data_IF_068192657861
#
_entry.id   IF_068192657861
#
_cell.length_a   1.000
_cell.length_b   1.000
_cell.length_c   1.000
_cell.angle_alpha   90.00
_cell.angle_beta   90.00
_cell.angle_gamma   90.00
#
_symmetry.space_group_name_H-M   'P 1'
#
loop_
_entity.id
_entity.type
_entity.pdbx_description
1 polymer ?
#
# COMPACT_ATOMS: atom_id res chain seq x y z
N UNK A 1 28.60 -5.00 -25.79
CA UNK A 1 26.96 -4.22 -25.39
C UNK A 1 26.73 -5.80 -24.34
N UNK A 2 27.10 -5.71 -23.25
CA UNK A 2 26.98 -7.03 -21.65
C UNK A 2 25.46 -6.73 -21.73
N UNK A 3 24.72 -7.73 -22.01
CA UNK A 3 22.95 -8.04 -21.55
C UNK A 3 23.74 -8.45 -20.07
N UNK A 4 23.79 -7.36 -18.73
CA UNK A 4 23.78 -7.81 -17.43
C UNK A 4 22.64 -8.88 -17.48
N UNK A 5 22.64 -10.35 -16.85
CA UNK A 5 22.00 -11.38 -16.41
C UNK A 5 21.82 -10.47 -15.18
N UNK A 6 20.63 -9.68 -14.82
CA UNK A 6 20.13 -9.49 -13.63
C UNK A 6 19.58 -10.92 -13.56
N UNK A 7 20.19 -11.12 -12.25
CA UNK A 7 19.01 -12.35 -11.22
C UNK A 7 17.39 -12.24 -11.72
N UNK A 8 16.60 -13.13 -12.13
CA UNK A 8 14.77 -12.40 -12.07
C UNK A 8 14.73 -12.30 -10.66
N UNK A 9 14.05 -11.09 -10.11
CA UNK A 9 13.80 -10.54 -9.34
C UNK A 9 12.88 -11.34 -8.29
N UNK A 10 13.34 -11.85 -7.33
CA UNK A 10 12.38 -13.06 -6.13
C UNK A 10 11.41 -12.25 -5.62
N UNK A 11 10.42 -13.39 -5.63
CA UNK A 11 8.53 -12.70 -4.95
C UNK A 11 8.74 -11.59 -4.01
N UNK A 12 9.43 -12.06 -2.92
CA UNK A 12 9.99 -10.91 -1.82
C UNK A 12 10.04 -9.63 -2.59
N UNK A 13 11.11 -9.49 -3.31
CA UNK A 13 11.72 -8.11 -3.93
C UNK A 13 10.36 -7.55 -5.02
N UNK A 14 9.35 -8.29 -5.50
CA UNK A 14 8.53 -7.40 -6.62
C UNK A 14 7.31 -7.31 -5.90
N UNK A 15 7.08 -8.09 -4.41
CA UNK A 15 5.97 -7.17 -3.66
C UNK A 15 6.67 -6.59 -2.77
N UNK A 16 7.70 -6.30 -2.65
CA UNK A 16 8.09 -5.55 -1.63
C UNK A 16 8.62 -3.53 -2.31
N UNK A 17 8.86 -4.01 -3.61
CA UNK A 17 8.59 -2.93 -4.65
C UNK A 17 7.42 -2.25 -4.56
N UNK A 18 6.03 -3.06 -4.82
CA UNK A 18 4.84 -2.81 -4.99
C UNK A 18 4.35 -1.77 -3.65
N UNK A 19 4.91 -2.44 -2.56
CA UNK A 19 4.73 -2.30 -1.39
C UNK A 19 4.78 -0.88 -0.86
N UNK A 20 6.19 -0.20 -1.32
CA UNK A 20 7.15 0.83 -1.53
C UNK A 20 6.40 1.96 -2.82
N UNK A 21 6.15 1.31 -3.44
CA UNK A 21 5.38 1.96 -5.12
C UNK A 21 3.23 2.30 -4.00
N UNK A 22 2.79 1.54 -3.04
CA UNK A 22 1.45 2.21 -3.08
C UNK A 22 1.73 2.88 -1.64
N UNK A 23 2.80 2.33 -0.96
CA UNK A 23 2.91 3.65 0.28
C UNK A 23 3.29 5.04 -0.18
N UNK A 24 3.95 5.34 -0.85
CA UNK A 24 4.60 6.40 -2.12
C UNK A 24 3.20 7.12 -2.10
N UNK A 25 2.23 6.25 -3.19
CA UNK A 25 1.14 6.62 -3.83
C UNK A 25 0.00 7.17 -2.61
N UNK A 26 -0.06 6.46 -1.51
CA UNK A 26 -0.71 7.04 -0.68
C UNK A 26 -0.63 8.18 0.10
N UNK A 27 0.60 8.49 0.25
CA UNK A 27 1.16 9.69 0.61
C UNK A 27 0.92 10.44 -0.24
N UNK A 28 0.98 10.73 -1.61
CA UNK A 28 0.51 11.99 -2.72
C UNK A 28 -0.73 11.90 -2.06
N UNK A 29 -1.33 10.80 -1.92
CA UNK A 29 -3.07 11.27 -2.08
C UNK A 29 -3.43 11.84 -0.41
N UNK A 30 -2.61 11.54 0.38
CA UNK A 30 -2.79 12.47 1.77
C UNK A 30 -2.36 13.66 1.80
N UNK A 31 -1.36 14.10 0.80
CA UNK A 31 -0.60 15.55 1.00
C UNK A 31 -1.19 16.21 -0.17
N UNK A 32 -1.98 15.83 -0.78
CA UNK A 32 -2.65 16.66 -1.96
C UNK A 32 -4.54 16.64 -1.15
N UNK A 33 -5.15 16.01 -0.43
CA UNK A 33 -5.82 15.84 0.19
C UNK A 33 -5.90 17.28 1.29
N UNK A 34 -4.99 16.83 1.90
CA UNK A 34 -4.15 18.05 2.89
C UNK A 34 -4.23 19.54 2.18
N UNK A 35 -3.65 19.39 1.27
CA UNK A 35 -3.38 20.66 0.41
C UNK A 35 -4.89 21.19 -0.13
N UNK A 36 -5.54 20.55 -0.15
CA UNK A 36 -6.96 20.45 -0.97
C UNK A 36 -8.07 21.36 0.20
N UNK A 37 -7.75 21.02 1.49
CA UNK A 37 -7.99 21.70 2.98
C UNK A 37 -7.58 23.24 3.26
N UNK A 38 -6.24 23.22 3.05
CA UNK A 38 -5.51 24.24 3.25
C UNK A 38 -6.01 25.32 2.43
N UNK A 39 -5.96 24.88 1.09
CA UNK A 39 -6.44 26.13 -0.28
C UNK A 39 -7.98 26.35 0.30
N UNK A 40 -9.15 25.26 0.41
CA UNK A 40 -10.20 25.48 0.64
C UNK A 40 -10.37 26.32 1.77
N UNK A 41 -10.01 26.44 3.19
CA UNK A 41 -9.96 27.51 4.03
C UNK A 41 -9.32 29.26 3.57
N UNK A 42 -8.12 28.68 3.10
CA UNK A 42 -7.39 29.90 2.86
C UNK A 42 -8.71 30.89 1.74
N UNK A 43 -8.91 30.11 0.66
CA UNK A 43 -9.82 30.77 -0.18
C UNK A 43 -11.10 31.38 0.61
N UNK A 44 -11.62 30.63 1.23
CA UNK A 44 -13.30 30.84 2.01
C UNK A 44 -12.98 32.52 3.12
N UNK A 45 -11.79 32.15 3.52
CA UNK A 45 -10.50 33.22 4.61
C UNK A 45 -10.94 34.56 3.19
N UNK A 46 -10.48 34.30 2.38
CA UNK A 46 -10.15 35.61 1.30
C UNK A 46 -11.28 36.44 0.94
N UNK A 47 -12.38 35.69 0.60
CA UNK A 47 -13.82 35.61 0.45
C UNK A 47 -14.00 36.55 1.76
N UNK A 48 -14.47 35.71 2.36
CA UNK A 48 -14.84 36.46 3.46
C UNK A 48 -14.23 38.25 3.72
N UNK A 49 -12.94 38.18 4.08
CA UNK A 49 -12.02 39.55 4.31
C UNK A 49 -12.79 40.31 3.13
N UNK A 50 -12.69 40.08 2.07
CA UNK A 50 -13.32 40.79 0.53
C UNK A 50 -14.83 41.55 0.61
N UNK A 51 -15.70 40.17 1.15
CA UNK A 51 -17.27 40.41 1.03
C UNK A 51 -17.59 41.35 2.51
N UNK A 52 -16.96 41.60 3.42
CA UNK A 52 -17.57 42.04 4.65
C UNK A 52 -17.20 43.57 4.47
N UNK A 53 -16.41 44.20 4.06
CA UNK A 53 -16.60 45.73 3.58
C UNK A 53 -17.55 46.27 2.83
N UNK A 54 -17.51 45.05 1.70
CA UNK A 54 -18.37 45.77 0.68
C UNK A 54 -20.24 45.71 1.37
N UNK A 55 -20.24 44.36 2.16
CA UNK A 55 -21.20 44.51 3.13
C UNK A 55 -21.90 45.88 3.84
N UNK A 56 -21.07 46.12 4.34
CA UNK A 56 -20.69 47.40 5.16
C UNK A 56 -20.99 48.76 4.71
N UNK A 57 -20.20 48.84 3.39
CA UNK A 57 -20.51 49.87 2.47
C UNK A 57 -22.15 49.80 2.00
N UNK A 58 -22.42 48.74 1.44
CA UNK A 58 -23.95 48.02 1.00
C UNK A 58 -24.90 48.47 2.27
N UNK A 59 -24.71 48.33 3.60
CA UNK A 59 -25.60 48.79 4.69
C UNK A 59 -25.79 50.18 4.85
N UNK A 60 -24.53 50.84 5.14
CA UNK A 60 -24.14 51.85 5.13
C UNK A 60 -25.02 53.07 3.93
N UNK A 61 -25.22 52.43 2.88
CA UNK A 61 -25.64 53.03 1.74
C UNK A 61 -27.47 53.37 2.18
N UNK A 62 -27.21 52.36 2.46
CA UNK A 62 -29.13 51.74 2.54
C UNK A 62 -29.75 52.60 3.55
N UNK A 63 -29.28 52.59 4.55
CA UNK A 63 -29.65 53.46 5.80
C UNK A 63 -29.45 54.69 5.46
N UNK A 64 -29.25 55.37 4.78
CA UNK A 64 -28.80 56.71 4.61
C UNK A 64 -29.63 56.98 3.55
N UNK A 65 -29.89 56.50 2.62
CA UNK A 65 -31.42 56.39 1.83
C UNK A 65 -32.61 56.55 2.14
N UNK A 66 -32.86 55.89 3.44
CA UNK A 66 -34.40 55.98 4.45
C UNK A 66 -34.50 56.99 5.04
N UNK A 67 -33.43 57.65 5.56
CA UNK A 67 -33.08 58.90 6.33
C UNK A 67 -33.64 59.94 5.14
N UNK A 68 -33.17 60.01 3.99
CA UNK A 68 -33.27 61.07 2.90
C UNK A 68 -34.99 61.29 2.53
N UNK A 69 -35.49 59.97 2.03
CA UNK A 69 -37.13 59.50 2.00
C UNK A 69 -37.82 59.94 2.77
N UNK A 70 -37.83 60.27 4.60
CA UNK A 70 -38.06 60.26 5.23
C UNK A 70 -38.97 61.84 5.55
N UNK A 71 -36.98 62.46 5.52
CA UNK A 71 -37.24 63.89 6.03
C UNK A 71 -37.94 64.21 4.46
N UNK A 72 -37.61 63.95 3.14
CA UNK A 72 -38.53 64.30 2.01
C UNK A 72 -40.05 64.57 2.47
N UNK A 73 -40.70 63.28 2.78
CA UNK A 73 -42.11 63.12 2.92
C UNK A 73 -42.71 64.34 4.17
N UNK A 74 -41.74 64.51 5.17
CA UNK A 74 -42.51 65.19 5.70
C UNK A 74 -42.50 66.80 5.82
N UNK A 75 -41.31 66.89 5.24
CA UNK A 75 -41.42 68.69 4.57
C UNK A 75 -42.37 68.75 3.53
N UNK A 76 -42.62 67.77 2.81
CA UNK A 76 -44.04 67.97 1.80
C UNK A 76 -45.66 67.38 2.50
N UNK A 77 -45.20 67.51 3.58
CA UNK A 77 -46.49 67.19 4.31
C UNK A 77 -46.84 68.92 4.94
N UNK A 78 -46.21 69.43 5.28
CA UNK A 78 -46.01 70.60 6.07
C UNK A 78 -46.49 72.21 5.51
N UNK A 79 -45.75 71.72 3.78
CA UNK A 79 -45.69 72.22 3.05
C UNK A 79 -47.50 72.77 1.99
N UNK A 80 -47.95 71.48 1.94
CA UNK A 80 -49.60 71.41 1.35
C UNK A 80 -50.37 72.30 2.57
N UNK A 81 -50.58 72.61 3.67
CA UNK A 81 -51.63 73.33 4.63
C UNK A 81 -50.99 75.04 4.24
N UNK A 82 -50.12 75.37 3.49
CA UNK A 82 -50.07 77.07 3.04
C UNK A 82 -50.20 77.22 1.58
N UNK A 83 -50.57 77.78 1.26
CA UNK A 83 -50.64 78.43 -0.59
C UNK A 83 -51.83 77.35 -1.15
N UNK A 84 -52.98 77.67 -1.24
CA UNK A 84 -54.12 77.91 -3.02
C UNK A 84 -52.89 79.22 -3.36
N UNK A 85 -53.44 79.20 -4.64
CA UNK A 85 -52.58 80.29 -5.62
C UNK A 85 -51.25 79.50 -6.50
N UNK A 86 -51.45 79.19 -7.71
CA UNK A 86 -50.92 79.66 -8.70
C UNK A 86 -49.46 80.02 -8.87
N UNK A 87 -48.79 79.09 -9.31
CA UNK A 87 -47.60 79.10 -10.32
C UNK A 87 -47.31 77.38 -10.80
N UNK A 88 -47.50 77.64 -12.39
CA UNK A 88 -46.97 76.20 -13.31
C UNK A 88 -45.57 76.58 -13.69
N UNK A 89 -45.01 75.59 -12.73
CA UNK A 89 -43.52 75.39 -12.50
C UNK A 89 -43.25 74.16 -13.72
N UNK A 90 -42.44 74.30 -14.67
CA UNK A 90 -41.79 73.68 -15.48
C UNK A 90 -41.01 72.64 -14.57
N UNK A 91 -41.10 71.88 -14.11
CA UNK A 91 -40.51 70.69 -13.26
C UNK A 91 -39.66 69.82 -14.34
N UNK A 92 -38.00 70.19 -14.90
CA UNK A 92 -37.49 69.80 -15.08
C UNK A 92 -36.95 68.74 -14.61
N UNK A 93 -37.50 67.37 -14.71
CA UNK A 93 -37.12 66.37 -13.74
C UNK A 93 -35.73 65.69 -13.71
N UNK A 94 -34.55 66.43 -12.49
CA UNK A 94 -33.27 65.97 -12.59
C UNK A 94 -33.72 64.53 -11.88
N UNK A 95 -33.34 63.98 -13.52
CA UNK A 95 -33.37 62.32 -13.28
C UNK A 95 -32.01 62.11 -12.25
N UNK A 96 -32.46 62.10 -10.98
CA UNK A 96 -31.55 61.64 -10.00
C UNK A 96 -30.10 60.72 -10.61
N UNK A 97 -28.76 61.11 -10.94
CA UNK A 97 -27.62 60.34 -11.28
C UNK A 97 -27.48 59.18 -10.36
N UNK A 98 -27.83 59.60 -9.05
CA UNK A 98 -27.43 58.31 -7.28
C UNK A 98 -28.37 57.22 -7.79
N UNK A 99 -29.55 57.02 -8.08
CA UNK A 99 -30.21 55.65 -8.44
C UNK A 99 -29.61 55.02 -9.74
N UNK A 100 -28.78 55.62 -10.62
CA UNK A 100 -28.68 54.69 -11.53
C UNK A 100 -27.16 54.03 -10.94
N UNK A 101 -26.09 55.03 -10.40
CA UNK A 101 -25.15 54.16 -10.01
C UNK A 101 -25.33 53.16 -8.72
N UNK A 102 -26.16 53.28 -8.16
CA UNK A 102 -26.82 52.29 -7.12
C UNK A 102 -27.41 51.23 -7.63
N UNK A 103 -28.08 51.07 -8.74
CA UNK A 103 -28.68 50.15 -9.59
C UNK A 103 -26.65 49.08 -9.97
N UNK A 104 -26.29 49.87 -10.65
CA UNK A 104 -24.72 49.60 -11.42
C UNK A 104 -24.26 48.70 -10.18
N UNK A 105 -24.01 49.18 -9.02
CA UNK A 105 -23.53 48.78 -7.65
C UNK A 105 -24.37 47.38 -7.22
N UNK A 106 -25.32 47.41 -7.43
CA UNK A 106 -26.19 45.89 -6.81
C UNK A 106 -26.03 45.01 -7.82
N UNK A 107 -25.96 45.21 -9.16
CA UNK A 107 -25.51 44.09 -10.32
C UNK A 107 -24.50 43.80 -9.88
N UNK A 108 -22.96 44.32 -9.68
CA UNK A 108 -21.63 44.42 -10.05
C UNK A 108 -21.61 43.28 -8.28
N UNK A 109 -22.28 43.79 -7.68
CA UNK A 109 -22.11 42.72 -6.13
C UNK A 109 -23.01 41.69 -6.45
N UNK A 110 -23.93 41.60 -7.17
CA UNK A 110 -24.75 40.01 -7.39
C UNK A 110 -23.64 39.11 -8.10
N UNK A 111 -23.04 39.41 -9.33
CA UNK A 111 -22.24 38.99 -10.23
C UNK A 111 -20.81 38.97 -9.54
N UNK A 112 -20.63 39.82 -8.91
CA UNK A 112 -19.46 38.90 -7.96
C UNK A 112 -19.29 37.81 -7.31
N UNK A 113 -20.54 37.65 -6.34
CA UNK A 113 -20.92 36.46 -5.84
C UNK A 113 -20.92 35.16 -6.95
N UNK A 114 -21.72 35.17 -7.79
CA UNK A 114 -21.85 33.98 -8.64
C UNK A 114 -20.59 33.47 -9.20
N UNK A 115 -19.41 34.45 -9.56
CA UNK A 115 -18.01 34.54 -9.93
C UNK A 115 -16.87 33.48 -9.02
N UNK A 116 -17.48 34.51 -7.98
CA UNK A 116 -16.63 33.48 -6.47
C UNK A 116 -17.38 32.49 -6.28
N UNK A 117 -18.68 31.94 -6.69
CA UNK A 117 -19.08 30.81 -6.29
C UNK A 117 -18.63 29.67 -7.20
N UNK A 118 -18.43 30.43 -9.01
CA UNK A 118 -18.13 29.62 -9.84
C UNK A 118 -16.45 28.93 -9.83
N UNK A 119 -15.69 29.80 -9.11
CA UNK A 119 -14.05 29.97 -9.02
C UNK A 119 -14.03 28.83 -8.01
N UNK A 120 -14.85 28.64 -6.85
CA UNK A 120 -15.15 27.60 -5.59
C UNK A 120 -14.95 26.19 -6.39
N UNK A 121 -16.33 26.43 -7.20
CA UNK A 121 -16.84 24.67 -7.84
C UNK A 121 -16.00 24.46 -8.59
N UNK A 122 -14.97 25.66 -9.90
CA UNK A 122 -13.68 24.96 -10.56
C UNK A 122 -12.66 24.16 -9.60
N UNK A 123 -12.25 25.02 -8.72
CA UNK A 123 -11.09 24.50 -7.64
C UNK A 123 -11.64 23.04 -7.14
N UNK A 124 -12.70 23.27 -6.93
CA UNK A 124 -13.05 21.99 -6.27
C UNK A 124 -13.32 20.70 -7.05
N UNK A 125 -13.62 20.98 -8.31
CA UNK A 125 -13.47 19.80 -9.38
C UNK A 125 -12.31 19.62 -9.53
N UNK A 126 -11.16 20.11 -10.14
CA UNK A 126 -10.17 20.15 -10.22
C UNK A 126 -8.92 19.71 -8.73
N UNK A 127 -9.02 19.70 -7.81
CA UNK A 127 -8.80 18.84 -6.13
C UNK A 127 -9.37 17.79 -6.57
N UNK A 128 -10.56 17.72 -6.55
CA UNK A 128 -11.47 16.57 -6.34
C UNK A 128 -10.58 15.59 -7.89
N UNK A 129 -10.77 15.74 -8.98
CA UNK A 129 -10.15 15.09 -10.22
C UNK A 129 -9.18 14.50 -9.74
N UNK A 130 -8.17 15.42 -9.58
CA UNK A 130 -6.74 15.10 -9.11
C UNK A 130 -6.83 14.15 -7.73
N UNK A 131 -7.64 14.19 -6.88
CA UNK A 131 -7.19 12.98 -5.84
C UNK A 131 -8.19 11.76 -6.73
N UNK A 132 -9.20 12.02 -6.94
CA UNK A 132 -9.61 10.51 -7.37
C UNK A 132 -9.06 10.09 -8.28
N UNK A 133 -8.44 10.44 -9.53
CA UNK A 133 -7.52 9.86 -10.46
C UNK A 133 -5.81 9.47 -9.70
N UNK A 134 -5.55 9.51 -8.33
CA UNK A 134 -4.31 8.71 -7.89
C UNK A 134 -5.25 8.12 -6.69
N UNK A 135 -6.36 7.83 -6.43
CA UNK A 135 -7.40 7.10 -5.63
C UNK A 135 -6.85 5.66 -6.51
N UNK A 136 -7.47 5.63 -7.79
CA UNK A 136 -7.83 4.91 -8.86
C UNK A 136 -6.07 4.05 -9.22
N UNK A 137 -5.01 5.14 -9.08
CA UNK A 137 -3.96 4.55 -9.19
C UNK A 137 -3.64 3.63 -8.25
N UNK A 138 -3.98 3.99 -6.95
CA UNK A 138 -3.62 3.44 -6.05
C UNK A 138 -4.56 2.11 -5.45
N UNK A 139 -6.09 2.36 -6.18
CA UNK A 139 -6.37 1.13 -6.08
C UNK A 139 -5.71 0.15 -6.87
N UNK A 140 -5.54 0.11 -8.47
CA UNK A 140 -4.81 -0.74 -9.31
C UNK A 140 -3.16 -1.33 -8.40
N UNK A 141 -2.82 -0.37 -8.07
CA UNK A 141 -1.31 -0.98 -7.66
C UNK A 141 -1.66 -2.32 -5.94
N UNK A 142 -2.87 -2.00 -5.09
CA UNK A 142 -3.00 -3.20 -4.50
C UNK A 142 -4.38 -4.23 -5.10
N UNK A 143 -4.80 -3.67 -5.90
CA UNK A 143 -5.22 -5.07 -6.79
C UNK A 143 -3.83 -5.88 -7.36
N UNK A 144 -3.26 -4.95 -8.25
CA UNK A 144 -1.90 -5.81 -9.07
C UNK A 144 -1.19 -6.66 -7.57
N UNK A 145 -1.08 -6.27 -6.49
CA UNK A 145 -0.74 -6.63 -5.42
C UNK A 145 -0.86 -8.03 -4.95
N UNK A 146 -2.26 -7.96 -4.71
CA UNK A 146 -3.60 -9.20 -4.37
C UNK A 146 -3.41 -10.04 -5.44
N UNK A 147 -3.29 -9.84 -7.04
CA UNK A 147 -3.37 -10.88 -7.79
C UNK A 147 -1.83 -11.90 -7.83
N UNK A 148 -0.80 -10.67 -7.75
CA UNK A 148 0.29 -11.44 -7.71
C UNK A 148 0.72 -12.33 -6.30
N UNK A 149 0.21 -12.11 -5.10
CA UNK A 149 0.26 -12.75 -4.01
C UNK A 149 -0.59 -14.15 -4.75
N UNK A 150 -1.98 -14.27 -5.23
CA UNK A 150 -3.04 -15.33 -5.40
C UNK A 150 -2.26 -15.91 -6.20
N UNK A 151 -1.08 -15.74 -7.26
CA UNK A 151 -0.77 -15.93 -8.39
C UNK A 151 -0.09 -17.43 -7.84
N UNK A 152 1.08 -16.64 -6.84
CA UNK A 152 2.34 -17.37 -5.99
C UNK A 152 1.38 -18.69 -5.12
N UNK A 153 0.29 -18.04 -4.68
CA UNK A 153 0.18 -19.50 -3.40
C UNK A 153 -0.43 -20.56 -4.95
N UNK A 154 -1.46 -19.87 -6.11
CA UNK A 154 -1.31 -21.17 -6.64
C UNK A 154 0.08 -22.15 -6.90
N UNK A 155 0.71 -21.48 -7.22
CA UNK A 155 1.77 -22.35 -7.67
C UNK A 155 2.78 -22.83 -6.68
N UNK A 156 2.32 -22.54 -5.28
CA UNK A 156 3.17 -22.88 -4.42
C UNK A 156 2.48 -24.51 -4.00
N UNK A 157 1.11 -24.17 -4.32
CA UNK A 157 -0.04 -25.37 -3.82
C UNK A 157 0.37 -26.44 -4.93
N UNK A 158 0.77 -25.88 -5.67
CA UNK A 158 0.98 -27.07 -7.04
C UNK A 158 2.26 -27.61 -6.89
N UNK A 159 3.27 -27.13 -6.92
CA UNK A 159 4.53 -27.44 -6.26
C UNK A 159 4.69 -28.38 -5.74
N UNK A 160 3.54 -28.55 -4.10
CA UNK A 160 3.57 -28.40 -3.12
C UNK A 160 2.97 -30.29 -3.16
N UNK A 161 1.86 -30.05 -3.90
CA UNK A 161 1.25 -31.38 -4.71
C UNK A 161 1.68 -32.16 -5.31
N UNK A 162 2.82 -31.66 -6.10
CA UNK A 162 3.52 -32.64 -7.32
C UNK A 162 5.00 -33.07 -6.38
N UNK A 163 5.45 -32.54 -5.33
CA UNK A 163 6.18 -33.01 -4.45
C UNK A 163 5.87 -34.14 -3.77
N UNK A 164 4.39 -34.21 -3.53
CA UNK A 164 3.80 -34.90 -2.30
C UNK A 164 3.59 -36.53 -3.67
N UNK A 165 2.90 -35.94 -4.78
CA UNK A 165 2.99 -36.84 -5.53
C UNK A 165 4.19 -37.50 -5.61
N UNK A 166 5.37 -37.17 -6.25
CA UNK A 166 6.68 -37.62 -6.16
C UNK A 166 7.09 -38.60 -5.03
N UNK A 167 6.88 -38.19 -4.39
CA UNK A 167 7.20 -38.78 -3.14
C UNK A 167 6.51 -40.43 -2.54
N UNK A 168 5.07 -40.06 -2.69
CA UNK A 168 4.18 -41.39 -2.84
C UNK A 168 4.63 -42.47 -4.18
N UNK A 169 4.76 -42.04 -5.13
CA UNK A 169 5.40 -42.82 -6.32
C UNK A 169 7.03 -43.18 -6.35
N UNK A 170 7.66 -42.85 -5.89
CA UNK A 170 9.41 -42.83 -5.36
C UNK A 170 8.85 -44.03 -4.72
N UNK A 171 7.88 -44.16 -3.35
CA UNK A 171 7.72 -45.02 -2.59
C UNK A 171 7.13 -46.68 -3.38
N UNK A 172 5.87 -46.02 -4.32
CA UNK A 172 5.56 -47.24 -4.90
C UNK A 172 6.48 -47.89 -5.37
N UNK A 173 7.22 -47.54 -6.07
CA UNK A 173 8.52 -47.90 -6.80
C UNK A 173 9.38 -48.51 -5.98
N UNK A 174 9.71 -48.08 -5.12
CA UNK A 174 10.62 -48.96 -3.75
C UNK A 174 10.21 -49.82 -3.15
N UNK A 175 8.98 -50.03 -3.14
CA UNK A 175 8.23 -51.01 -2.54
C UNK A 175 7.94 -52.10 -3.70
N UNK A 176 7.76 -52.02 -5.04
CA UNK A 176 7.96 -52.91 -5.99
C UNK A 176 9.37 -53.53 -6.43
N UNK A 177 10.20 -53.32 -6.17
CA UNK A 177 11.36 -53.41 -6.16
C UNK A 177 11.81 -54.41 -5.02
N UNK A 178 11.33 -53.58 -3.49
CA UNK A 178 11.36 -54.82 -2.79
C UNK A 178 10.80 -55.94 -2.65
N UNK A 179 9.41 -55.81 -3.54
CA UNK A 179 8.54 -57.44 -3.62
C UNK A 179 8.85 -58.11 -4.51
N UNK A 180 9.80 -57.72 -5.32
CA UNK A 180 10.27 -58.03 -7.30
C UNK A 180 11.75 -58.78 -6.29
N UNK A 181 12.68 -58.27 -5.16
CA UNK A 181 13.62 -58.60 -4.95
C UNK A 181 13.58 -59.44 -4.16
N UNK A 182 12.39 -59.96 -3.27
CA UNK A 182 11.78 -60.86 -2.47
C UNK A 182 11.28 -62.08 -2.84
N UNK A 183 10.58 -62.16 -4.17
CA UNK A 183 9.83 -62.94 -4.99
C UNK A 183 11.58 -63.64 -5.95
N UNK A 184 12.14 -62.60 -6.41
CA UNK A 184 13.66 -63.19 -6.82
C UNK A 184 14.44 -64.47 -5.53
N UNK A 185 14.46 -63.69 -4.61
CA UNK A 185 14.94 -64.87 -3.04
C UNK A 185 14.45 -65.61 -2.80
N UNK A 186 13.04 -65.89 -3.10
CA UNK A 186 11.97 -67.39 -2.52
C UNK A 186 12.57 -67.97 -3.69
N UNK A 187 12.40 -67.76 -5.27
CA UNK A 187 12.29 -68.58 -6.20
C UNK A 187 14.18 -69.13 -6.12
N UNK A 188 15.21 -68.23 -5.85
CA UNK A 188 16.36 -68.76 -5.45
C UNK A 188 16.66 -69.40 -4.38
N UNK A 189 16.03 -69.61 -3.62
CA UNK A 189 16.25 -70.19 -2.56
C UNK A 189 15.35 -71.57 -2.95
N UNK A 190 14.59 -72.00 -3.39
CA UNK A 190 13.86 -72.85 -4.05
C UNK A 190 14.59 -73.76 -4.84
N UNK A 191 15.95 -72.89 -5.58
CA UNK A 191 16.74 -74.10 -6.24
C UNK A 191 18.27 -74.11 -5.62
N UNK A 192 18.77 -73.17 -4.47
CA UNK A 192 20.20 -72.98 -4.02
C UNK A 192 19.74 -74.64 -3.05
N UNK A 193 19.16 -75.36 -2.79
CA UNK A 193 19.11 -77.28 -2.56
C UNK A 193 20.63 -77.56 -3.63
N UNK A 194 20.64 -77.71 -4.64
CA UNK A 194 21.61 -77.89 -5.82
C UNK A 194 22.69 -76.92 -6.53
N UNK A 195 23.99 -77.84 -5.69
CA UNK A 195 25.25 -77.39 -6.69
C UNK A 195 25.69 -76.31 -7.31
N UNK A 196 26.99 -75.72 -6.54
CA UNK A 196 27.96 -75.59 -7.35
C UNK A 196 28.22 -75.54 -8.98
N UNK A 197 28.04 -74.10 -9.32
CA UNK A 197 28.97 -73.88 -10.50
C UNK A 197 28.79 -72.42 -10.84
N UNK A 198 30.20 -72.74 -10.48
CA UNK A 198 31.43 -71.55 -11.49
C UNK A 198 30.71 -70.33 -12.03
N UNK A 199 31.64 -69.50 -11.33
CA UNK A 199 32.31 -68.09 -12.59
C UNK A 199 31.22 -66.67 -13.03
N UNK A 200 32.43 -65.52 -12.70
CA UNK A 200 32.32 -64.25 -13.14
C UNK A 200 31.63 -63.27 -13.03
N UNK A 201 32.17 -62.22 -12.78
CA UNK A 201 32.05 -60.66 -13.63
C UNK A 201 31.39 -59.53 -13.10
N UNK A 202 32.28 -58.67 -12.55
CA UNK A 202 31.96 -57.22 -12.61
C UNK A 202 30.56 -56.74 -13.15
N UNK A 203 30.55 -55.93 -12.16
CA UNK A 203 30.47 -54.10 -12.25
C UNK A 203 30.54 -53.65 -11.00
N UNK A 204 31.24 -52.47 -10.84
CA UNK A 204 31.02 -51.26 -10.06
C UNK A 204 29.92 -50.06 -10.19
N UNK A 205 30.18 -49.54 -9.26
CA UNK A 205 29.91 -47.61 -9.67
C UNK A 205 28.67 -46.55 -10.14
N UNK A 206 27.91 -46.38 -9.33
CA UNK A 206 27.47 -45.10 -8.50
C UNK A 206 26.23 -45.17 -7.87
N UNK A 207 25.63 -46.65 -7.59
CA UNK A 207 24.34 -46.35 -6.85
C UNK A 207 24.94 -46.60 -5.33
N UNK A 208 26.14 -47.23 -5.40
CA UNK A 208 26.17 -47.36 -3.97
C UNK A 208 27.13 -46.51 -2.76
N UNK A 209 27.67 -45.01 -4.20
CA UNK A 209 27.61 -44.06 -3.49
C UNK A 209 27.16 -43.05 -3.02
N UNK A 210 26.02 -42.94 -3.45
CA UNK A 210 24.85 -42.22 -3.70
C UNK A 210 23.88 -43.02 -2.42
N UNK A 211 23.89 -43.89 -2.04
CA UNK A 211 23.14 -44.94 -0.87
C UNK A 211 23.69 -44.83 -0.03
N UNK A 212 25.33 -44.58 0.18
CA UNK A 212 26.27 -44.10 1.70
C UNK A 212 26.05 -42.73 1.78
N UNK A 213 26.50 -41.63 0.89
CA UNK A 213 25.74 -40.45 1.32
C UNK A 213 24.61 -40.14 1.13
N UNK A 214 23.76 -40.69 0.76
CA UNK A 214 21.79 -40.48 1.28
C UNK A 214 21.96 -41.04 2.72
N UNK A 215 22.83 -41.93 2.94
CA UNK A 215 22.54 -42.78 4.27
C UNK A 215 23.13 -41.92 5.07
N UNK A 216 24.23 -41.43 4.89
CA UNK A 216 25.49 -40.38 5.47
C UNK A 216 24.26 -38.84 6.21
N UNK A 217 23.16 -38.39 4.76
CA UNK A 217 22.51 -36.96 4.83
C UNK A 217 21.61 -37.22 5.24
N UNK A 218 20.73 -38.84 5.41
CA UNK A 218 19.28 -38.92 5.86
C UNK A 218 19.33 -39.91 7.12
N UNK A 219 20.68 -39.99 7.77
CA UNK A 219 20.50 -40.78 8.34
C UNK A 219 19.95 -40.62 9.96
N UNK A 220 19.33 -39.49 10.23
CA UNK A 220 18.80 -38.50 10.87
C UNK A 220 17.34 -38.18 10.87
N UNK A 221 16.54 -38.79 11.69
CA UNK A 221 15.12 -38.41 11.35
C UNK A 221 14.68 -37.11 11.84
N UNK A 222 14.08 -35.84 10.93
CA UNK A 222 14.12 -34.77 11.50
C UNK A 222 13.96 -34.03 12.65
N UNK A 223 13.19 -35.13 13.53
CA UNK A 223 13.13 -34.28 14.88
C UNK A 223 14.22 -34.92 15.88
N UNK A 224 15.48 -35.31 15.40
CA UNK A 224 16.71 -35.17 16.17
C UNK A 224 17.75 -33.88 15.46
N UNK A 225 17.21 -33.15 15.12
CA UNK A 225 18.12 -31.93 14.51
C UNK A 225 17.79 -30.26 14.81
N UNK A 226 18.34 -30.03 15.50
CA UNK A 226 18.19 -28.16 15.82
C UNK A 226 19.28 -27.35 15.05
N UNK A 227 18.23 -26.01 14.30
CA UNK A 227 18.67 -25.16 13.15
C UNK A 227 19.65 -24.37 14.26
N UNK A 228 21.07 -23.98 13.76
CA UNK A 228 21.86 -22.89 14.15
C UNK A 228 21.40 -21.58 13.73
N UNK A 229 20.28 -20.88 14.43
CA UNK A 229 19.82 -19.57 13.80
C UNK A 229 20.78 -18.58 14.90
N UNK A 230 21.85 -17.51 14.36
CA UNK A 230 22.40 -16.67 15.05
C UNK A 230 21.59 -15.50 15.89
N UNK A 231 21.97 -15.59 17.06
CA UNK A 231 21.36 -14.31 17.59
C UNK A 231 21.24 -12.96 17.85
N UNK A 232 22.67 -12.18 16.61
CA UNK A 232 22.62 -11.03 16.33
C UNK A 232 21.77 -10.94 15.03
N UNK A 233 21.79 -11.46 14.36
CA UNK A 233 21.66 -10.96 12.93
C UNK A 233 20.14 -11.95 12.05
N UNK A 234 20.02 -12.98 12.94
CA UNK A 234 19.08 -14.45 12.96
C UNK A 234 18.55 -14.95 11.58
N UNK A 235 20.11 -15.22 11.13
CA UNK A 235 20.25 -15.56 9.84
C UNK A 235 20.48 -17.41 10.15
N UNK A 236 20.21 -18.51 9.34
CA UNK A 236 20.15 -19.68 9.48
C UNK A 236 22.05 -20.60 9.35
N UNK A 237 22.39 -20.74 9.87
CA UNK A 237 23.84 -21.49 9.79
C UNK A 237 24.34 -22.89 9.70
N UNK A 238 23.07 -23.31 9.47
CA UNK A 238 22.81 -24.93 9.37
C UNK A 238 22.22 -25.58 10.46
N UNK A 239 22.78 -27.16 10.22
CA UNK A 239 21.50 -27.75 10.61
C UNK A 239 22.57 -29.22 11.91
N UNK A 240 21.94 -29.36 13.26
CA UNK A 240 23.23 -29.73 13.99
C UNK A 240 22.48 -31.13 14.84
N UNK A 241 22.90 -32.15 15.08
CA UNK A 241 22.13 -33.14 15.31
C UNK A 241 21.84 -32.81 17.32
N UNK A 242 20.51 -33.31 17.86
CA UNK A 242 20.31 -33.05 18.97
C UNK A 242 21.35 -33.50 19.68
N UNK A 243 22.27 -34.70 19.56
CA UNK A 243 23.26 -35.55 20.17
C UNK A 243 24.45 -34.65 20.43
N UNK A 244 25.19 -33.36 20.01
CA UNK A 244 26.16 -32.78 20.03
C UNK A 244 25.63 -32.00 20.25
N UNK A 245 26.11 -32.00 21.89
CA UNK A 245 26.22 -30.85 23.26
C UNK A 245 26.85 -29.42 22.84
N UNK A 246 27.38 -29.11 21.73
CA UNK A 246 28.71 -28.14 21.26
C UNK A 246 27.63 -27.58 20.42
N UNK A 247 26.80 -26.56 20.83
CA UNK A 247 25.94 -25.39 20.73
C UNK A 247 26.67 -24.32 19.98
N UNK A 248 28.13 -24.58 20.34
CA UNK A 248 28.64 -23.18 19.83
C UNK A 248 29.21 -22.84 18.54
N UNK A 249 28.74 -21.69 17.91
CA UNK A 249 29.41 -21.85 16.64
C UNK A 249 29.52 -20.32 15.92
N UNK A 250 30.23 -19.86 15.22
CA UNK A 250 30.36 -18.71 14.81
C UNK A 250 29.54 -18.14 13.39
N UNK A 251 28.81 -17.47 13.34
CA UNK A 251 27.99 -16.53 12.34
C UNK A 251 29.13 -16.20 11.30
N UNK A 252 28.60 -17.03 10.07
CA UNK A 252 29.55 -17.10 8.31
C UNK A 252 29.01 -15.21 8.14
N UNK A 253 27.96 -14.55 8.64
CA UNK A 253 27.83 -13.46 7.96
C UNK A 253 28.20 -12.29 9.05
N UNK A 254 27.93 -12.14 9.86
CA UNK A 254 28.28 -11.31 10.90
C UNK A 254 29.41 -11.31 12.17
N UNK A 255 29.86 -12.74 12.22
CA UNK A 255 30.89 -13.61 12.72
C UNK A 255 31.25 -13.63 14.46
N UNK A 256 29.54 -13.22 14.55
CA UNK A 256 29.12 -13.48 16.24
C UNK A 256 28.99 -14.33 16.52
N UNK A 257 29.85 -14.93 18.12
CA UNK A 257 29.87 -16.12 18.23
C UNK A 257 28.19 -16.50 19.07
N UNK A 258 27.58 -17.33 19.05
CA UNK A 258 26.56 -17.99 19.51
C UNK A 258 26.85 -19.03 20.27
N UNK A 259 26.39 -19.26 21.50
CA UNK A 259 26.44 -20.69 22.62
C UNK A 259 26.84 -19.54 23.73
N UNK A 260 26.10 -20.10 24.98
CA UNK A 260 26.53 -20.46 26.01
C UNK A 260 27.69 -21.19 26.55
N UNK A 261 29.05 -21.06 26.97
CA UNK A 261 29.58 -21.45 27.78
C UNK A 261 29.34 -22.01 29.32
N UNK A 262 29.27 -22.67 29.37
CA UNK A 262 28.42 -23.26 31.05
C UNK A 262 29.73 -23.45 31.41
N UNK A 263 30.19 -22.70 32.43
CA UNK A 263 31.29 -22.76 32.97
C UNK A 263 31.01 -23.83 33.94
N UNK A 264 31.36 -25.28 33.60
CA UNK A 264 31.46 -26.29 35.15
C UNK A 264 32.66 -26.37 35.37
N UNK A 265 33.05 -25.37 36.21
CA UNK A 265 34.00 -25.38 37.17
C UNK A 265 34.08 -24.26 38.24
N UNK A 266 32.57 -24.58 38.91
CA UNK A 266 32.82 -23.61 40.99
C UNK A 266 31.48 -24.23 40.85
N UNK A 267 32.12 -25.42 41.75
CA UNK A 267 31.01 -25.60 43.36
C UNK A 267 32.20 -27.16 42.98
N UNK A 268 32.99 -27.35 44.01
CA UNK A 268 33.88 -27.69 44.47
C UNK A 268 35.12 -27.92 45.25
N UNK A 269 35.05 -26.54 46.17
CA UNK A 269 35.48 -26.68 47.76
C UNK A 269 34.81 -26.46 48.87
#
# INVERSE_FOLDING_TARGET
MGFIFSKPLSLRDILLHLDNCTVKQEEKVKKLKYKKSNYTYKVIKILIIFYLPLLFIYLATNSSVSENNINVHYNNTEKKSTLKDNHLYNGKIIKNNNSQLYINFKYFTIVYIFVSIAIIFILRYIFNYRINRNIKILENYKKTQKEKVELFKKQEFYLETKNIIEKYELKNIEGKKRNEGVEKKNIRNRDNVNENRKKDMKSGSFTSFIDRVADVVLQNDPSTMYALICEQCKLHNGLVPLKDDKTTFRCRECNFLNGNVKNKDVDKI
#
